data_IF_430530837280
#
_entry.id   IF_430530837280
#
_cell.length_a   1.000
_cell.length_b   1.000
_cell.length_c   1.000
_cell.angle_alpha   90.00
_cell.angle_beta   90.00
_cell.angle_gamma   90.00
#
_symmetry.space_group_name_H-M   'P 1'
#
loop_
_entity.id
_entity.type
_entity.pdbx_description
1 polymer ?
#
# COMPACT_ATOMS: atom_id res chain seq x y z
N UNK A 1 -6.45 -19.62 14.76
CA UNK A 1 -7.03 -17.97 14.75
C UNK A 1 -7.90 -17.99 14.10
N UNK A 2 -8.91 -16.63 13.89
CA UNK A 2 -9.87 -16.67 13.10
C UNK A 2 -8.86 -15.49 11.78
N UNK A 3 -9.80 -15.99 10.93
CA UNK A 3 -8.37 -15.53 9.68
C UNK A 3 -9.23 -13.76 9.43
N UNK A 4 -10.22 -13.61 9.41
CA UNK A 4 -10.68 -12.38 9.44
C UNK A 4 -10.58 -11.37 10.86
N UNK A 5 -9.86 -11.97 12.03
CA UNK A 5 -9.31 -11.31 13.00
C UNK A 5 -7.77 -10.69 12.37
N UNK A 6 -7.22 -11.63 11.58
CA UNK A 6 -5.50 -11.02 11.03
C UNK A 6 -6.32 -10.14 9.77
N UNK A 7 -6.82 -10.33 9.09
CA UNK A 7 -6.94 -9.36 8.33
C UNK A 7 -7.41 -8.02 8.40
N UNK A 8 -8.23 -8.06 9.64
CA UNK A 8 -8.83 -6.56 10.37
C UNK A 8 -7.31 -5.85 10.78
N UNK A 9 -6.40 -6.86 11.34
CA UNK A 9 -4.93 -5.95 11.83
C UNK A 9 -4.39 -5.41 10.88
N UNK A 10 -4.30 -5.96 9.69
CA UNK A 10 -3.76 -5.17 8.52
C UNK A 10 -4.59 -4.10 7.99
N UNK A 11 -6.02 -4.46 7.75
CA UNK A 11 -6.95 -3.71 7.70
C UNK A 11 -6.80 -2.42 8.40
N UNK A 12 -6.53 -2.27 10.00
CA UNK A 12 -6.42 -1.23 10.88
C UNK A 12 -5.11 -0.17 10.43
N UNK A 13 -4.04 -1.34 10.35
CA UNK A 13 -2.86 -0.54 9.80
C UNK A 13 -2.81 0.68 8.83
N UNK A 14 -3.61 0.14 7.59
CA UNK A 14 -3.71 0.75 6.20
C UNK A 14 -4.85 1.92 6.45
N UNK A 15 -6.16 1.38 7.17
CA UNK A 15 -6.99 2.43 8.09
C UNK A 15 -6.41 3.63 8.24
N UNK A 16 -5.88 3.27 9.60
CA UNK A 16 -4.62 4.45 10.30
C UNK A 16 -3.65 5.58 9.40
N UNK A 17 -3.17 5.01 8.08
CA UNK A 17 -2.49 5.41 7.38
C UNK A 17 -3.18 6.32 6.24
N UNK A 18 -4.48 5.50 5.87
CA UNK A 18 -5.60 6.78 5.28
C UNK A 18 -5.95 7.74 5.93
N UNK A 19 -5.77 8.13 6.93
CA UNK A 19 -6.53 8.56 7.98
C UNK A 19 -5.84 9.76 8.17
N UNK A 20 -4.71 9.48 8.19
CA UNK A 20 -3.49 10.45 8.04
C UNK A 20 -3.16 11.34 6.61
N UNK A 21 -3.45 10.69 6.02
CA UNK A 21 -3.83 10.94 4.58
C UNK A 21 -5.18 12.12 4.13
N UNK A 22 -6.10 12.25 4.77
CA UNK A 22 -7.30 12.60 4.71
C UNK A 22 -7.41 13.80 5.75
N UNK A 23 -7.98 15.30 5.09
CA UNK A 23 -8.20 16.26 5.96
C UNK A 23 -8.05 16.18 7.80
N UNK A 24 -9.00 14.96 8.00
CA UNK A 24 -9.41 14.46 9.18
C UNK A 24 -7.73 14.32 10.06
N UNK A 25 -6.79 13.49 9.62
CA UNK A 25 -5.37 13.70 9.88
C UNK A 25 -4.82 14.56 10.48
N UNK A 26 -5.50 15.81 10.39
CA UNK A 26 -4.61 17.04 11.05
C UNK A 26 -5.05 16.53 12.32
N UNK A 27 -6.02 16.97 12.95
CA UNK A 27 -6.07 16.17 14.62
C UNK A 27 -5.38 14.66 15.06
N UNK A 28 -5.77 13.68 14.08
CA UNK A 28 -4.74 12.60 14.49
C UNK A 28 -3.60 13.02 14.49
N UNK A 29 -2.62 13.66 14.09
CA UNK A 29 -0.82 13.76 13.59
C UNK A 29 -0.63 14.98 14.97
N UNK A 30 -2.01 15.70 15.43
CA UNK A 30 -1.70 17.32 16.56
C UNK A 30 -0.98 16.06 17.56
N UNK A 31 -1.41 14.91 17.99
CA UNK A 31 -1.13 14.31 19.12
C UNK A 31 0.46 13.47 19.38
N UNK A 32 0.93 13.64 17.64
CA UNK A 32 1.91 13.28 17.68
C UNK A 32 3.46 13.93 17.71
N UNK A 33 2.97 15.41 17.01
CA UNK A 33 3.96 16.55 16.21
C UNK A 33 4.65 16.67 17.56
N UNK A 34 4.83 16.56 18.64
CA UNK A 34 6.34 16.65 19.39
C UNK A 34 7.06 16.09 19.70
N UNK A 35 7.03 14.66 19.37
CA UNK A 35 7.56 13.61 18.68
C UNK A 35 8.08 13.64 17.55
N UNK A 36 6.84 14.31 16.43
CA UNK A 36 7.17 13.91 14.92
C UNK A 36 7.09 14.84 14.49
N UNK A 37 7.99 15.76 14.57
CA UNK A 37 7.66 17.81 13.57
C UNK A 37 7.19 17.62 12.10
N UNK A 38 7.98 16.73 11.34
CA UNK A 38 7.23 16.33 9.89
C UNK A 38 6.12 16.22 9.84
N UNK A 39 5.23 15.82 10.49
CA UNK A 39 3.99 15.99 10.65
C UNK A 39 2.93 16.80 10.92
N UNK A 40 3.63 18.31 10.69
CA UNK A 40 3.13 19.18 11.14
C UNK A 40 2.59 19.83 9.85
N UNK A 41 3.35 19.67 8.60
CA UNK A 41 2.92 19.97 7.17
C UNK A 41 1.63 18.69 6.63
N UNK A 42 1.09 19.23 5.84
CA UNK A 42 0.26 18.61 5.16
C UNK A 42 1.44 17.58 3.87
N UNK A 43 2.36 18.19 3.40
CA UNK A 43 3.40 17.39 3.01
C UNK A 43 3.62 15.87 3.62
N UNK A 44 4.24 16.02 4.78
CA UNK A 44 4.53 14.86 6.00
C UNK A 44 3.44 14.15 6.53
N UNK A 45 1.75 14.43 6.91
CA UNK A 45 0.83 13.87 6.86
C UNK A 45 0.57 12.37 6.01
N UNK A 46 0.83 13.42 4.88
CA UNK A 46 0.53 12.37 3.55
C UNK A 46 1.76 11.26 3.50
N UNK A 47 3.13 11.75 3.58
CA UNK A 47 4.34 10.81 3.57
C UNK A 47 3.98 9.68 4.72
N UNK A 48 3.57 10.29 6.07
CA UNK A 48 3.14 9.50 7.32
C UNK A 48 2.56 8.64 7.07
N UNK A 49 1.63 9.12 6.34
CA UNK A 49 0.15 8.58 5.97
C UNK A 49 0.56 7.01 5.33
N UNK A 50 1.37 7.15 3.69
CA UNK A 50 1.84 6.21 2.99
C UNK A 50 2.67 5.33 3.16
N UNK A 51 3.63 5.58 4.27
CA UNK A 51 4.33 4.58 4.74
C UNK A 51 3.54 3.47 6.00
N UNK A 52 2.39 4.03 6.44
CA UNK A 52 1.52 2.85 7.18
C UNK A 52 0.79 2.14 6.32
N UNK A 53 0.46 2.72 4.44
CA UNK A 53 -0.68 2.11 3.99
C UNK A 53 0.45 0.85 3.61
N UNK A 54 2.20 1.63 3.03
CA UNK A 54 3.11 0.65 2.17
C UNK A 54 3.14 -0.31 3.56
N UNK A 55 3.17 -0.22 4.47
CA UNK A 55 3.56 -1.12 5.40
C UNK A 55 2.66 -2.59 5.60
N UNK A 56 1.13 -1.71 5.76
CA UNK A 56 0.01 -2.61 5.26
C UNK A 56 -0.12 -3.30 4.34
N UNK A 57 0.36 -2.77 3.29
CA UNK A 57 0.56 -3.47 1.78
C UNK A 57 1.48 -5.04 1.79
N UNK A 58 2.48 -4.35 2.31
CA UNK A 58 3.39 -5.42 2.80
C UNK A 58 3.19 -6.31 3.98
N UNK A 59 2.68 -6.23 4.85
CA UNK A 59 2.27 -6.95 5.82
C UNK A 59 0.67 -8.29 5.31
N UNK A 60 0.09 -7.52 4.57
CA UNK A 60 -1.26 -8.42 3.77
C UNK A 60 -0.60 -9.22 2.81
N UNK A 61 0.62 -8.79 1.84
CA UNK A 61 1.49 -9.69 1.00
C UNK A 61 2.39 -10.70 1.56
N UNK A 62 2.76 -10.40 2.49
CA UNK A 62 3.78 -11.75 3.55
C UNK A 62 2.84 -12.08 3.92
N UNK A 63 1.43 -11.85 4.12
CA UNK A 63 0.06 -12.95 5.31
C UNK A 63 -0.12 -14.19 3.43
N UNK A 64 -0.58 -13.50 2.46
CA UNK A 64 -1.08 -14.01 1.51
C UNK A 64 0.35 -14.96 1.14
N UNK A 65 1.82 -14.55 1.63
CA UNK A 65 2.60 -16.26 0.97
C UNK A 65 2.55 -16.83 2.22
N UNK A 66 2.84 -16.47 3.75
CA UNK A 66 2.42 -17.75 4.39
C UNK A 66 0.97 -18.27 4.16
N UNK A 67 -0.35 -17.95 3.85
CA UNK A 67 -0.92 -18.67 3.28
C UNK A 67 -0.80 -19.41 2.37
N UNK A 68 -0.58 -18.89 1.12
CA UNK A 68 0.02 -19.89 -0.23
C UNK A 68 1.07 -21.14 0.28
N UNK A 69 1.85 -20.91 1.15
CA UNK A 69 2.68 -22.17 2.17
C UNK A 69 2.40 -23.26 2.79
N UNK A 70 1.40 -22.32 3.81
CA UNK A 70 0.06 -23.20 4.18
C UNK A 70 -0.79 -24.08 3.59
N UNK A 71 -1.23 -24.09 2.58
CA UNK A 71 -1.68 -24.28 1.73
C UNK A 71 -1.29 -25.33 0.83
N UNK A 72 0.06 -25.19 0.79
CA UNK A 72 1.03 -26.38 -0.30
C UNK A 72 1.41 -27.55 0.85
N UNK A 73 1.25 -27.25 2.38
CA UNK A 73 1.45 -28.18 3.28
C UNK A 73 -0.10 -29.10 3.82
N UNK A 74 -1.07 -28.71 2.70
CA UNK A 74 -2.36 -29.38 2.76
C UNK A 74 -3.45 -28.36 4.07
N UNK A 75 -2.87 -27.33 4.19
CA UNK A 75 -4.12 -26.70 5.08
C UNK A 75 -4.83 -25.87 4.59
N UNK A 76 -5.66 -25.55 5.20
CA UNK A 76 -6.94 -24.96 4.70
C UNK A 76 -7.22 -23.38 5.38
N UNK A 77 -7.52 -22.29 5.00
CA UNK A 77 -7.07 -20.89 5.31
C UNK A 77 -7.87 -19.80 4.68
N UNK A 78 -9.22 -19.56 5.34
CA UNK A 78 -10.14 -18.54 4.64
C UNK A 78 -10.82 -19.24 3.57
N UNK A 79 -11.31 -20.41 3.86
CA UNK A 79 -11.93 -21.33 2.94
C UNK A 79 -13.37 -21.66 3.89
N UNK A 80 -14.41 -21.19 3.53
CA UNK A 80 -15.83 -21.32 3.24
C UNK A 80 -16.22 -21.71 2.73
N UNK A 81 -17.85 -22.82 2.51
CA UNK A 81 -18.72 -22.57 1.28
C UNK A 81 -19.21 -21.80 0.49
N UNK A 82 -18.78 -20.19 0.80
CA UNK A 82 -18.96 -19.29 0.34
C UNK A 82 -18.64 -18.54 -0.70
N UNK A 83 -18.68 -17.49 -1.33
CA UNK A 83 -17.71 -16.61 -2.07
C UNK A 83 -16.74 -16.34 -1.41
N UNK A 84 -16.85 -15.86 -0.08
CA UNK A 84 -15.12 -15.34 0.43
C UNK A 84 -14.74 -16.86 0.68
N UNK A 85 -13.52 -17.13 -0.25
CA UNK A 85 -12.42 -17.74 -0.34
C UNK A 85 -11.16 -17.58 -0.84
N UNK A 86 -10.23 -17.81 -0.23
CA UNK A 86 -8.71 -17.59 -0.18
C UNK A 86 -8.56 -18.95 -0.62
N UNK A 87 -8.11 -20.12 -0.79
CA UNK A 87 -7.57 -21.25 -0.71
C UNK A 87 -7.73 -21.23 -2.32
N UNK A 88 -9.51 -21.18 -2.78
CA UNK A 88 -9.53 -21.23 -4.59
C UNK A 88 -8.30 -20.60 -5.29
N UNK A 89 -7.70 -19.51 -4.64
CA UNK A 89 -6.93 -18.16 -5.48
C UNK A 89 -5.59 -18.71 -5.07
N UNK A 90 -5.17 -18.79 -3.71
CA UNK A 90 -4.05 -18.94 -3.26
C UNK A 90 -3.28 -19.96 -2.96
N UNK A 91 -4.20 -20.90 -2.80
CA UNK A 91 -2.75 -22.20 -3.27
C UNK A 91 -3.49 -22.64 -4.69
N UNK A 92 -3.90 -22.41 -5.24
CA UNK A 92 -4.06 -22.63 -7.13
C UNK A 92 -2.88 -21.88 -7.59
N UNK A 93 -1.43 -22.83 -7.85
CA UNK A 93 -0.63 -22.41 -8.33
C UNK A 93 -1.07 -21.43 -9.97
N UNK A 94 -2.25 -21.91 -10.30
CA UNK A 94 -2.09 -21.56 -12.10
C UNK A 94 -2.67 -20.08 -11.99
N UNK A 95 -2.97 -19.45 -10.76
CA UNK A 95 -3.23 -17.91 -10.61
C UNK A 95 -2.76 -17.53 -9.29
N UNK A 96 -2.07 -18.57 -8.13
CA UNK A 96 -1.12 -17.12 -7.60
C UNK A 96 0.53 -17.26 -8.44
N UNK A 97 0.75 -18.06 -8.79
CA UNK A 97 1.94 -18.41 -9.67
C UNK A 97 2.19 -16.40 -10.56
N UNK A 98 3.06 -16.12 -10.29
CA UNK A 98 3.53 -14.70 -11.51
C UNK A 98 4.20 -16.00 -12.85
N UNK A 99 4.13 -15.38 -14.45
CA UNK A 99 4.19 -16.31 -14.99
C UNK A 99 6.14 -15.96 -15.82
N UNK A 100 6.18 -14.95 -15.22
CA UNK A 100 7.79 -14.35 -15.52
C UNK A 100 8.60 -14.42 -14.91
N UNK A 101 8.41 -14.61 -13.44
CA UNK A 101 9.35 -15.21 -12.35
C UNK A 101 9.17 -16.31 -12.11
N UNK A 102 8.25 -16.97 -11.62
CA UNK A 102 7.90 -18.15 -11.52
C UNK A 102 7.84 -18.40 -10.03
N UNK A 103 7.51 -16.96 -9.30
CA UNK A 103 7.18 -16.88 -7.78
C UNK A 103 5.53 -16.36 -7.24
N UNK A 104 5.12 -16.73 -6.51
CA UNK A 104 4.07 -16.42 -5.97
C UNK A 104 3.62 -15.24 -5.59
N UNK A 105 2.37 -14.39 -6.10
CA UNK A 105 2.29 -12.98 -6.31
C UNK A 105 2.37 -12.53 -4.46
N UNK A 106 2.20 -12.72 -3.54
CA UNK A 106 2.09 -12.39 -1.96
C UNK A 106 3.94 -12.09 -2.29
N UNK A 107 5.06 -12.77 -2.71
CA UNK A 107 6.95 -12.39 -2.69
C UNK A 107 6.44 -11.28 -3.38
N UNK A 108 5.67 -11.29 -4.55
CA UNK A 108 6.14 -10.01 -5.83
C UNK A 108 5.31 -8.78 -4.65
N UNK A 109 4.44 -8.68 -4.45
CA UNK A 109 3.45 -8.05 -3.72
C UNK A 109 4.43 -7.08 -2.65
N UNK A 110 5.29 -7.87 -2.01
CA UNK A 110 6.04 -7.95 -0.29
C UNK A 110 7.43 -6.88 -1.24
N UNK A 111 8.02 -7.33 -2.11
CA UNK A 111 8.98 -6.46 -3.06
C UNK A 111 8.67 -5.13 -3.96
N UNK A 112 7.16 -5.08 -3.97
CA UNK A 112 6.38 -4.20 -4.99
C UNK A 112 6.23 -2.87 -3.43
N UNK A 113 5.60 -3.31 -2.67
CA UNK A 113 5.23 -2.43 -1.41
C UNK A 113 6.72 -2.30 -0.38
N UNK A 114 7.75 -2.76 -0.62
CA UNK A 114 8.98 -2.37 0.19
C UNK A 114 9.52 -1.17 -0.99
N UNK A 115 9.38 -1.16 -2.22
CA UNK A 115 10.13 -0.41 -3.07
C UNK A 115 8.93 0.68 -2.86
N UNK A 116 8.05 0.82 -3.10
CA UNK A 116 7.21 1.74 -3.01
C UNK A 116 7.25 2.48 -1.43
N UNK A 117 7.68 1.79 -0.07
CA UNK A 117 7.63 2.43 0.90
C UNK A 117 9.32 3.04 1.25
N UNK A 118 10.00 2.35 0.53
CA UNK A 118 11.57 2.74 0.17
C UNK A 118 11.70 3.90 -0.53
N UNK A 119 10.64 4.59 -1.73
CA UNK A 119 10.34 5.42 -2.28
C UNK A 119 9.74 6.97 -1.47
N UNK A 120 8.78 6.44 -0.71
CA UNK A 120 8.12 7.50 0.24
C UNK A 120 9.03 7.80 1.40
N UNK A 121 9.93 7.07 2.19
CA UNK A 121 10.97 7.40 3.32
C UNK A 121 11.91 8.06 2.36
N UNK A 122 12.51 8.14 1.51
CA UNK A 122 13.23 8.82 0.68
C UNK A 122 12.80 9.98 0.64
N UNK A 123 11.60 10.21 0.06
CA UNK A 123 11.05 11.51 0.18
C UNK A 123 10.60 12.56 1.06
N UNK A 124 10.31 11.77 2.15
CA UNK A 124 10.25 11.99 3.96
C UNK A 124 11.43 12.96 4.29
N UNK A 125 12.72 11.94 3.97
CA UNK A 125 13.70 12.35 4.64
C UNK A 125 14.43 13.72 4.18
N UNK A 126 14.45 13.73 2.62
CA UNK A 126 15.19 14.76 1.56
C UNK A 126 13.69 15.43 0.72
N UNK A 127 12.65 15.61 1.50
CA UNK A 127 11.80 16.42 0.52
C UNK A 127 12.16 17.90 -0.46
N UNK A 128 13.26 18.40 0.34
CA UNK A 128 13.88 19.49 -0.86
C UNK A 128 15.20 19.15 -1.87
N UNK A 129 15.11 17.79 -2.01
CA UNK A 129 16.22 17.56 -2.92
C UNK A 129 15.91 17.76 -4.35
N UNK A 130 16.54 17.95 -4.97
CA UNK A 130 17.00 18.31 -7.05
C UNK A 130 16.48 16.74 -7.10
N UNK A 131 16.38 15.78 -6.31
CA UNK A 131 16.05 14.08 -6.96
C UNK A 131 14.58 13.47 -6.34
N UNK A 132 13.64 14.98 -5.48
CA UNK A 132 12.41 14.31 -5.03
C UNK A 132 11.43 14.19 -6.01
N UNK A 133 11.28 15.04 -7.37
CA UNK A 133 10.95 15.16 -8.39
C UNK A 133 10.66 13.52 -9.04
N UNK A 134 11.75 12.84 -9.28
CA UNK A 134 12.46 11.85 -9.75
C UNK A 134 11.49 10.37 -9.16
N UNK A 135 11.33 11.03 -7.86
CA UNK A 135 11.09 10.05 -6.94
C UNK A 135 9.59 9.24 -7.22
N UNK A 136 9.04 10.71 -6.87
CA UNK A 136 7.61 11.23 -7.28
C UNK A 136 6.95 10.45 -8.34
N UNK A 137 7.67 10.62 -9.24
CA UNK A 137 7.38 10.50 -10.76
C UNK A 137 7.78 8.74 -11.08
N UNK A 138 8.84 8.90 -10.12
CA UNK A 138 8.74 6.77 -10.19
C UNK A 138 7.83 6.21 -9.26
N UNK A 139 7.42 6.63 -7.78
CA UNK A 139 6.96 5.91 -6.89
C UNK A 139 5.08 5.70 -8.28
N UNK A 140 4.92 7.13 -8.51
CA UNK A 140 3.27 7.26 -9.39
C UNK A 140 3.47 5.75 -10.47
N UNK A 141 4.62 5.97 -11.19
CA UNK A 141 4.75 5.25 -12.45
C UNK A 141 4.79 3.74 -12.39
N UNK A 142 5.36 3.43 -10.98
CA UNK A 142 5.81 2.16 -10.49
C UNK A 142 3.98 1.95 -9.89
N UNK A 143 3.62 2.57 -9.08
CA UNK A 143 1.72 1.96 -8.87
C UNK A 143 1.01 2.09 -10.14
N UNK A 144 1.10 2.96 -11.14
CA UNK A 144 0.40 2.64 -11.90
C UNK A 144 0.93 1.51 -13.37
N UNK A 145 2.09 0.78 -13.30
CA UNK A 145 2.42 -0.47 -13.41
C UNK A 145 1.87 -1.52 -13.17
N UNK A 146 1.55 -1.11 -11.76
CA UNK A 146 0.46 -2.47 -11.01
C UNK A 146 -0.63 -2.23 -11.34
N UNK A 147 -1.06 -1.68 -12.28
CA UNK A 147 -2.63 -1.52 -12.12
C UNK A 147 -3.00 -2.90 -13.39
N UNK A 148 -2.11 -2.92 -14.48
CA UNK A 148 -2.45 -4.40 -15.31
C UNK A 148 -2.65 -5.79 -14.31
N UNK A 149 -1.68 -5.84 -13.51
CA UNK A 149 -1.14 -7.14 -12.73
C UNK A 149 -2.34 -7.08 -11.71
N UNK A 150 -3.06 -6.39 -11.25
CA UNK A 150 -4.35 -6.16 -9.98
C UNK A 150 -5.59 -6.11 -11.55
N UNK A 151 -5.68 -6.08 -12.36
CA UNK A 151 -6.56 -6.76 -13.06
C UNK A 151 -6.54 -7.55 -13.62
N UNK A 152 -5.07 -8.01 -13.66
CA UNK A 152 -4.79 -10.07 -13.98
C UNK A 152 -5.55 -10.83 -12.70
N UNK A 153 -4.77 -10.47 -11.81
CA UNK A 153 -5.42 -10.89 -10.17
C UNK A 153 -7.15 -10.95 -9.90
N UNK A 154 -7.55 -10.06 -10.06
CA UNK A 154 -8.82 -10.21 -10.22
C UNK A 154 -9.98 -10.89 -11.76
N UNK A 155 -9.12 -10.41 -12.44
CA UNK A 155 -9.54 -11.70 -13.73
C UNK A 155 -9.73 -13.01 -13.05
N UNK A 156 -8.72 -13.46 -12.14
CA UNK A 156 -9.10 -14.61 -11.69
C UNK A 156 -9.83 -15.26 -10.52
N UNK A 157 -9.97 -14.14 -9.90
CA UNK A 157 -11.78 -14.23 -8.73
C UNK A 157 -12.63 -14.19 -9.58
N UNK A 158 -12.91 -13.25 -10.73
CA UNK A 158 -14.21 -13.50 -11.55
C UNK A 158 -14.33 -14.78 -12.32
N UNK A 159 -12.71 -15.26 -12.84
CA UNK A 159 -12.68 -16.57 -13.65
C UNK A 159 -13.77 -17.86 -12.81
N UNK A 160 -12.84 -17.72 -11.50
CA UNK A 160 -13.93 -18.55 -10.55
C UNK A 160 -14.71 -18.58 -9.69
N UNK A 161 -15.51 -17.49 -9.91
CA UNK A 161 -16.60 -17.06 -9.46
C UNK A 161 -16.17 -16.66 -7.38
N UNK A 162 -15.02 -16.21 -7.33
CA UNK A 162 -14.62 -16.12 -5.32
C UNK A 162 -14.15 -15.04 -5.40
N UNK A 163 -13.60 -14.27 -4.03
CA UNK A 163 -13.17 -13.27 -3.79
C UNK A 163 -12.64 -13.63 -2.61
N UNK A 164 -11.14 -13.36 -2.84
CA UNK A 164 -9.71 -13.57 -1.69
C UNK A 164 -10.29 -11.76 -1.34
N UNK A 165 -10.65 -11.57 0.41
CA UNK A 165 -10.37 -10.68 1.28
C UNK A 165 -9.08 -10.74 1.40
N UNK A 166 -7.91 -10.87 1.32
CA UNK A 166 -6.43 -10.83 1.86
C UNK A 166 -6.27 -10.07 0.19
N UNK A 167 -6.68 -10.68 -0.77
CA UNK A 167 -5.89 -10.64 -2.25
C UNK A 167 -6.86 -8.60 -2.60
N UNK A 168 -8.28 -9.03 -1.73
CA UNK A 168 -8.89 -7.72 -1.81
C UNK A 168 -8.08 -6.45 -1.09
N UNK A 169 -7.93 -6.58 -0.10
CA UNK A 169 -6.79 -5.99 1.02
C UNK A 169 -5.59 -5.21 0.16
N UNK A 170 -4.80 -6.24 -0.43
CA UNK A 170 -3.77 -5.76 -1.07
C UNK A 170 -3.83 -4.94 -2.05
N UNK A 171 -5.19 -5.40 -3.09
CA UNK A 171 -5.37 -4.30 -4.01
C UNK A 171 -5.83 -2.95 -3.56
N UNK A 172 -6.51 -2.93 -3.12
CA UNK A 172 -7.04 -1.85 -2.77
C UNK A 172 -5.96 -0.84 -2.07
N UNK A 173 -4.94 -1.68 -0.93
CA UNK A 173 -3.88 -0.85 -0.85
C UNK A 173 -2.99 -0.12 -1.76
N UNK A 174 -2.49 -1.00 -3.11
CA UNK A 174 -2.10 -0.37 -3.91
C UNK A 174 -2.65 0.60 -4.44
N UNK A 175 -4.18 0.92 -4.84
CA UNK A 175 -4.75 2.14 -5.17
C UNK A 175 -4.49 3.26 -4.26
N UNK A 176 -4.40 2.88 -2.81
CA UNK A 176 -4.80 4.00 -1.87
C UNK A 176 -2.62 4.59 -2.08
N UNK A 177 -2.32 3.59 -2.42
CA UNK A 177 -0.43 3.70 -2.67
C UNK A 177 -0.64 5.10 -3.75
N UNK A 178 -1.14 4.48 -4.80
CA UNK A 178 -1.11 5.09 -6.09
C UNK A 178 -2.12 6.45 -6.07
N UNK A 179 -2.99 6.72 -5.18
CA UNK A 179 -3.49 7.60 -4.93
C UNK A 179 -3.05 8.92 -4.09
N UNK A 180 -1.50 8.01 -3.23
CA UNK A 180 -1.23 9.06 -2.69
C UNK A 180 -0.04 9.47 -3.07
N UNK A 181 0.67 8.58 -4.35
CA UNK A 181 2.15 9.53 -4.71
C UNK A 181 1.08 10.26 -5.79
N UNK A 182 0.30 10.24 -6.54
CA UNK A 182 -0.99 11.03 -7.17
C UNK A 182 -0.72 12.49 -6.60
N UNK A 183 -1.34 12.55 -5.10
CA UNK A 183 -1.68 13.46 -4.27
C UNK A 183 -0.32 14.28 -3.98
N UNK A 184 0.89 13.47 -4.00
CA UNK A 184 2.00 14.30 -3.74
C UNK A 184 2.71 15.08 -5.00
N UNK A 185 2.30 14.02 -6.08
CA UNK A 185 2.94 14.30 -7.65
C UNK A 185 1.97 16.30 -8.09
N UNK A 186 0.53 16.11 -7.50
CA UNK A 186 0.50 17.35 -7.53
C UNK A 186 0.28 18.10 -6.46
N UNK A 187 0.80 17.99 -5.27
CA UNK A 187 1.20 19.11 -4.47
C UNK A 187 2.34 19.61 -4.80
N UNK A 188 3.54 18.72 -5.59
CA UNK A 188 4.91 19.42 -5.93
C UNK A 188 4.58 20.00 -7.41
N UNK A 189 3.55 20.12 -8.12
CA UNK A 189 3.37 20.60 -9.53
C UNK A 189 2.54 22.02 -8.85
N UNK A 190 2.04 21.86 -7.81
CA UNK A 190 1.22 22.65 -7.68
C UNK A 190 2.43 23.72 -6.97
N UNK A 191 1.96 24.97 -6.46
CA UNK A 191 3.40 25.62 -5.69
C UNK A 191 3.02 25.35 -3.59
N UNK A 192 2.26 24.26 -3.31
CA UNK A 192 1.73 23.74 -2.37
C UNK A 192 3.17 22.74 -1.15
N UNK A 193 3.81 22.66 -2.23
CA UNK A 193 5.30 21.27 -2.00
C UNK A 193 5.88 22.22 -0.71
N UNK A 194 6.25 23.18 -0.76
CA UNK A 194 7.31 24.07 0.49
C UNK A 194 6.26 25.30 1.04
N UNK A 195 5.17 25.51 1.45
CA UNK A 195 4.29 27.18 1.83
C UNK A 195 5.00 27.91 2.91
N UNK A 196 6.27 27.03 3.57
CA UNK A 196 7.19 27.35 4.46
C UNK A 196 7.92 28.45 4.07
N UNK A 197 8.56 27.87 3.06
CA UNK A 197 9.67 28.67 2.29
C UNK A 197 9.00 30.09 1.62
N UNK A 198 8.16 29.84 1.61
CA UNK A 198 7.33 31.60 0.69
C UNK A 198 7.48 32.46 1.65
N UNK A 199 6.73 32.09 3.11
CA UNK A 199 6.39 32.57 4.22
C UNK A 199 8.05 33.31 4.78
N UNK A 200 9.07 32.54 4.26
CA UNK A 200 10.53 33.65 5.12
C UNK A 200 10.93 34.55 4.00
N UNK A 201 10.51 34.53 2.46
CA UNK A 201 10.91 35.49 1.55
C UNK A 201 9.94 36.66 1.88
N UNK A 202 8.68 36.78 3.15
CA UNK A 202 7.78 38.09 2.68
C UNK A 202 8.73 38.89 3.91
N UNK A 203 9.29 38.70 4.49
CA UNK A 203 9.89 38.98 5.96
C UNK A 203 11.17 39.90 5.82
#
# INVERSE_FOLDING_TARGET
MNEYAILSIHGAIILFGVLLMTPMGSSLAAMFHSRYPSTTSRRGQILAGMMFVCLGGFTVSAQTLWMHNKLSEGASVCSGDSILNCDGLIGNAAYNTDPLLNQPWGLIGMVAFTLLMWLVITIAKEPMSSETPLFIKGGLGAAIAGLPVIALLVSYEIKEGLICPFCTVAHITHVIALIGFFVLFKMYESDNWAPELKKSSRK
#
